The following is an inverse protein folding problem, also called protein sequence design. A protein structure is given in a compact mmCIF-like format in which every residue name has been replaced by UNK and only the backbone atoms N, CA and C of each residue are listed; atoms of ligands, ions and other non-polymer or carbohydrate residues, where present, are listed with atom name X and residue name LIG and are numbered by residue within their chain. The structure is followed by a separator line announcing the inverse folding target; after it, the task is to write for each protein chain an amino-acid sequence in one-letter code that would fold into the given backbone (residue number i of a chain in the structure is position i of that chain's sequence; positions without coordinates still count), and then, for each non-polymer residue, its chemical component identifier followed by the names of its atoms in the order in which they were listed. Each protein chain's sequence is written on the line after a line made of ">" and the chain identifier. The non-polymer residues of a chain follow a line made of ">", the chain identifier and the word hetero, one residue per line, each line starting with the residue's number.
data_IF_290853174411
#
_entry.id   IF_290853174411
#
_cell.length_a   1.000
_cell.length_b   1.000
_cell.length_c   1.000
_cell.angle_alpha   90.00
_cell.angle_beta   90.00
_cell.angle_gamma   90.00
#
_symmetry.space_group_name_H-M   'P 1'
#
loop_
_entity.id
_entity.type
_entity.pdbx_description
1 polymer ?
#
# COMPACT_ATOMS: atom_id res chain seq x y z
N UNK A 1 -17.53 12.58 -12.90
CA UNK A 1 -16.31 13.25 -12.54
C UNK A 1 -17.18 14.72 -11.38
N UNK A 2 -17.57 14.45 -10.14
CA UNK A 2 -18.07 15.46 -9.47
C UNK A 2 -16.60 16.43 -8.49
N UNK A 3 -16.53 17.49 -9.68
CA UNK A 3 -15.24 18.20 -9.12
C UNK A 3 -16.20 18.95 -7.89
N UNK A 4 -15.24 19.10 -7.04
CA UNK A 4 -15.68 20.56 -6.01
C UNK A 4 -15.76 21.54 -6.31
N UNK A 5 -15.25 21.94 -7.37
CA UNK A 5 -15.61 23.16 -8.52
C UNK A 5 -17.15 22.87 -8.84
N UNK A 6 -17.71 21.92 -9.68
CA UNK A 6 -18.91 21.58 -9.83
C UNK A 6 -20.17 21.78 -8.50
N UNK A 7 -19.85 21.38 -7.69
CA UNK A 7 -20.79 21.08 -6.23
C UNK A 7 -20.89 23.69 -5.99
N UNK A 8 -19.63 23.96 -6.01
CA UNK A 8 -19.55 25.33 -5.97
C UNK A 8 -20.19 25.59 -6.69
N UNK A 9 -20.38 25.53 -8.61
CA UNK A 9 -21.22 26.31 -9.21
C UNK A 9 -22.82 26.06 -9.40
N UNK A 10 -23.01 24.85 -8.71
CA UNK A 10 -24.34 24.47 -8.47
C UNK A 10 -24.85 25.07 -7.16
N UNK A 11 -24.34 25.17 -6.19
CA UNK A 11 -24.50 26.38 -5.44
C UNK A 11 -24.87 27.79 -5.26
N UNK A 12 -23.46 28.33 -6.43
CA UNK A 12 -23.70 29.66 -6.77
C UNK A 12 -25.31 30.05 -7.84
N UNK A 13 -25.53 28.91 -8.60
CA UNK A 13 -26.73 28.33 -9.39
C UNK A 13 -27.78 28.51 -8.48
N UNK A 14 -27.98 27.81 -7.45
CA UNK A 14 -29.46 27.55 -6.27
C UNK A 14 -29.57 28.88 -5.81
N UNK A 15 -28.69 29.22 -5.60
CA UNK A 15 -28.86 31.08 -4.68
C UNK A 15 -28.74 31.93 -5.62
N UNK A 16 -28.66 32.08 -6.55
CA UNK A 16 -29.50 32.89 -7.73
C UNK A 16 -30.99 32.85 -8.01
N UNK A 17 -30.75 31.50 -7.92
CA UNK A 17 -32.59 30.87 -8.01
C UNK A 17 -33.36 30.97 -6.98
N UNK A 18 -33.01 31.77 -5.91
CA UNK A 18 -33.44 31.74 -4.12
C UNK A 18 -33.60 30.43 -3.94
N UNK A 19 -33.44 29.31 -4.10
CA UNK A 19 -32.62 28.14 -3.16
C UNK A 19 -32.13 28.30 -2.18
N UNK A 20 -32.08 29.16 -1.29
CA UNK A 20 -30.68 29.07 -0.44
C UNK A 20 -30.38 27.52 -0.07
N UNK A 21 -31.48 26.65 0.71
CA UNK A 21 -31.42 25.68 1.38
C UNK A 21 -30.45 23.85 0.37
N UNK A 22 -30.86 24.63 -1.30
CA UNK A 22 -30.19 23.64 -1.96
C UNK A 22 -28.86 24.23 -2.26
N UNK A 23 -28.43 25.54 -2.18
CA UNK A 23 -27.36 26.39 -2.32
C UNK A 23 -26.49 25.81 -1.36
N UNK A 24 -26.92 26.17 -0.09
CA UNK A 24 -26.18 25.45 1.21
C UNK A 24 -25.54 24.53 1.20
N UNK A 25 -26.95 23.37 0.77
CA UNK A 25 -26.13 22.05 0.81
C UNK A 25 -24.97 21.71 -0.06
N UNK A 26 -25.15 22.02 -1.53
CA UNK A 26 -24.37 22.18 -2.67
C UNK A 26 -22.52 22.59 -2.06
N UNK A 27 -23.03 23.79 -1.13
CA UNK A 27 -21.40 24.10 -0.75
C UNK A 27 -20.90 24.03 0.29
N UNK A 28 -22.07 22.91 1.33
CA UNK A 28 -21.66 22.05 2.17
C UNK A 28 -20.80 20.67 1.66
N UNK A 29 -21.56 20.16 0.25
CA UNK A 29 -20.25 19.43 -0.42
C UNK A 29 -19.57 19.84 -0.81
N UNK A 30 -19.20 21.03 -1.60
CA UNK A 30 -17.79 21.36 -1.97
C UNK A 30 -17.04 21.45 -0.88
N UNK A 31 -17.45 22.18 0.18
CA UNK A 31 -16.33 22.53 1.16
C UNK A 31 -15.93 20.73 1.74
N UNK A 32 -16.40 19.83 2.14
CA UNK A 32 -16.32 18.47 2.23
C UNK A 32 -15.43 17.75 1.47
N UNK A 33 -15.31 17.88 0.33
CA UNK A 33 -14.40 17.49 -0.75
C UNK A 33 -13.47 18.51 -0.57
N UNK A 34 -13.14 20.09 -0.70
CA UNK A 34 -12.00 20.85 -0.74
C UNK A 34 -12.27 22.35 0.51
N UNK A 35 -11.66 21.67 1.71
CA UNK A 35 -12.26 23.06 2.84
C UNK A 35 -11.83 24.34 2.26
N UNK A 36 -11.08 24.43 1.34
CA UNK A 36 -11.03 25.61 0.89
C UNK A 36 -10.61 25.61 -0.33
N UNK A 37 -11.61 25.68 -1.60
CA UNK A 37 -11.71 25.94 -2.70
C UNK A 37 -11.16 27.22 -3.64
N UNK A 38 -10.31 27.75 -2.68
CA UNK A 38 -9.99 29.22 -2.94
C UNK A 38 -10.89 30.17 -3.83
N UNK A 39 -12.10 29.87 -3.61
CA UNK A 39 -13.05 30.61 -4.18
C UNK A 39 -13.13 32.23 -4.03
N UNK A 40 -13.02 33.60 -4.69
CA UNK A 40 -13.02 34.49 -4.67
C UNK A 40 -14.19 35.55 -5.27
N UNK A 41 -14.88 36.60 -4.81
CA UNK A 41 -15.40 37.63 -5.65
C UNK A 41 -16.82 37.03 -5.78
N UNK A 42 -16.98 36.54 -4.92
CA UNK A 42 -18.91 35.35 -5.16
C UNK A 42 -19.63 36.94 -4.48
N UNK A 43 -19.51 38.17 -4.01
CA UNK A 43 -19.81 39.28 -4.32
C UNK A 43 -20.24 39.63 -5.29
N UNK A 44 -19.55 39.91 -6.28
CA UNK A 44 -19.49 40.37 -7.66
C UNK A 44 -20.76 39.14 -8.56
N UNK A 45 -21.10 38.14 -8.09
CA UNK A 45 -21.65 37.35 -8.69
C UNK A 45 -23.66 37.38 -8.36
N UNK A 46 -23.56 37.52 -6.87
CA UNK A 46 -24.58 37.52 -6.13
C UNK A 46 -24.45 38.31 -4.73
N UNK A 47 -24.73 39.44 -4.44
CA UNK A 47 -24.32 40.01 -3.00
C UNK A 47 -24.99 38.65 -1.51
N UNK A 48 -24.57 38.66 -0.73
CA UNK A 48 -24.12 37.82 0.34
C UNK A 48 -23.82 36.29 0.16
N UNK A 49 -23.80 36.38 -1.26
CA UNK A 49 -23.39 34.91 -1.63
C UNK A 49 -22.11 34.45 -0.88
N UNK A 50 -20.96 35.29 -0.55
CA UNK A 50 -19.55 35.59 0.05
C UNK A 50 -20.35 34.98 1.39
N UNK A 51 -20.56 35.52 1.93
CA UNK A 51 -21.19 35.52 3.38
C UNK A 51 -21.87 33.91 3.71
N UNK A 52 -22.65 33.39 2.78
CA UNK A 52 -22.91 32.03 2.99
C UNK A 52 -22.07 31.15 2.48
N UNK A 53 -20.99 31.27 1.83
CA UNK A 53 -19.91 30.47 1.56
C UNK A 53 -18.59 31.01 3.04
N UNK A 54 -18.76 31.51 3.35
CA UNK A 54 -18.46 31.81 4.57
C UNK A 54 -18.61 31.43 5.87
N UNK A 55 -20.64 31.34 6.12
CA UNK A 55 -20.89 30.50 7.62
C UNK A 55 -20.33 28.95 6.86
N UNK A 56 -20.42 28.50 6.10
CA UNK A 56 -20.79 26.82 5.90
C UNK A 56 -19.25 26.84 5.55
N UNK A 57 -18.09 27.69 5.13
CA UNK A 57 -16.67 27.71 5.18
C UNK A 57 -16.25 27.81 6.51
N UNK A 58 -17.02 28.84 7.19
CA UNK A 58 -16.65 28.27 9.24
C UNK A 58 -17.10 27.17 10.28
N UNK A 59 -17.66 26.20 9.49
CA UNK A 59 -18.25 25.08 9.73
C UNK A 59 -17.06 23.61 9.08
N UNK A 60 -16.24 24.43 8.13
CA UNK A 60 -15.19 23.20 7.60
C UNK A 60 -13.99 24.14 7.93
N UNK A 61 -13.74 25.17 8.32
CA UNK A 61 -12.33 25.54 8.78
C UNK A 61 -11.20 24.27 8.83
N UNK A 62 -10.35 24.36 8.25
CA UNK A 62 -9.20 23.63 8.39
C UNK A 62 -7.97 24.56 9.14
N UNK A 63 -7.98 23.62 10.16
CA UNK A 63 -7.09 24.15 11.40
C UNK A 63 -5.60 23.77 10.88
N UNK A 64 -4.79 24.83 10.93
CA UNK A 64 -3.02 24.37 10.75
C UNK A 64 -2.45 24.26 12.14
N UNK A 65 -1.59 23.25 12.17
CA UNK A 65 -0.97 22.95 13.27
C UNK A 65 -1.02 23.81 14.45
N UNK A 66 -0.25 25.02 14.53
CA UNK A 66 -0.29 26.31 14.78
C UNK A 66 -1.71 26.90 15.68
N UNK A 67 -2.45 26.64 15.30
CA UNK A 67 -3.81 26.72 15.47
C UNK A 67 -5.10 25.44 16.21
N UNK A 68 -4.03 24.26 16.50
CA UNK A 68 -4.55 23.44 17.24
C UNK A 68 -4.03 23.34 18.42
N UNK A 69 -4.75 23.23 19.53
CA UNK A 69 -4.11 22.32 21.34
C UNK A 69 -3.49 21.39 20.94
N UNK A 70 -3.75 20.26 20.47
CA UNK A 70 -3.41 18.93 20.11
C UNK A 70 -3.49 18.58 18.45
N UNK A 71 -2.39 18.78 18.03
CA UNK A 71 -2.42 17.97 16.68
C UNK A 71 -3.04 16.97 16.44
N UNK A 72 -2.84 15.97 15.22
CA UNK A 72 -3.18 14.74 14.58
C UNK A 72 -1.94 14.14 14.97
N UNK A 73 -2.28 13.04 15.35
CA UNK A 73 -0.88 12.12 16.10
C UNK A 73 -1.41 10.89 15.29
N UNK A 74 -0.54 9.70 14.46
CA UNK A 74 -0.58 8.64 14.41
C UNK A 74 -0.95 7.25 15.85
N UNK A 75 -1.95 7.00 16.13
CA UNK A 75 -2.00 5.88 16.62
C UNK A 75 -1.71 4.28 16.64
N UNK A 76 -1.39 3.89 14.92
CA UNK A 76 -1.27 2.84 14.31
C UNK A 76 -0.27 3.52 13.55
N UNK A 77 0.88 2.15 13.50
CA UNK A 77 1.72 2.55 12.14
C UNK A 77 1.46 1.77 10.85
N UNK A 78 1.38 2.78 9.67
CA UNK A 78 1.34 2.63 8.42
C UNK A 78 1.48 1.19 8.31
N UNK A 79 1.09 0.47 7.47
CA UNK A 79 1.48 -0.76 7.07
C UNK A 79 1.42 -1.20 5.63
N UNK A 80 2.69 0.23 4.59
CA UNK A 80 2.91 0.21 3.91
C UNK A 80 3.49 -1.25 2.93
N UNK A 81 2.40 -1.88 2.13
CA UNK A 81 2.79 -2.83 1.19
C UNK A 81 3.09 -2.49 -0.29
N UNK A 82 4.35 -2.85 -0.01
CA UNK A 82 5.18 -2.25 -1.29
C UNK A 82 5.03 -3.19 -2.49
N UNK A 83 4.69 -2.30 -3.59
CA UNK A 83 4.28 -3.05 -4.73
C UNK A 83 4.92 -3.50 -5.30
N UNK A 84 5.05 -4.89 -5.63
CA UNK A 84 5.70 -5.93 -5.96
C UNK A 84 6.87 -5.47 -7.21
N UNK A 85 5.69 -4.55 -8.65
CA UNK A 85 6.74 -4.01 -9.81
C UNK A 85 7.27 -2.88 -9.82
N UNK A 86 7.25 -2.21 -8.33
CA UNK A 86 7.77 -0.82 -8.31
C UNK A 86 8.91 -1.16 -7.23
N UNK A 87 9.04 -2.80 -6.55
CA UNK A 87 10.05 -3.05 -5.69
C UNK A 87 11.30 -3.77 -6.17
N UNK A 88 10.88 -4.36 -7.50
CA UNK A 88 11.62 -5.20 -8.41
C UNK A 88 12.34 -4.49 -9.20
N UNK A 89 11.91 -2.83 -9.77
CA UNK A 89 12.16 -1.67 -10.63
C UNK A 89 13.34 -1.00 -9.59
N UNK A 90 13.21 -1.33 -8.34
CA UNK A 90 14.12 -0.32 -6.99
C UNK A 90 13.64 0.94 -7.38
N UNK A 91 12.35 1.19 -7.57
CA UNK A 91 11.68 2.67 -7.85
C UNK A 91 11.92 3.27 -6.43
N UNK A 92 11.98 4.24 -6.44
CA UNK A 92 12.06 5.34 -4.59
C UNK A 92 12.04 6.48 -4.98
N UNK A 93 11.47 7.44 -3.56
CA UNK A 93 11.23 8.64 -3.95
C UNK A 93 10.10 9.37 -2.79
N UNK A 94 10.15 10.41 -2.63
CA UNK A 94 9.04 11.22 -1.45
C UNK A 94 7.69 11.15 -2.20
N UNK A 95 6.95 10.95 -1.21
CA UNK A 95 5.35 11.07 -2.05
C UNK A 95 5.18 11.86 -1.10
N UNK A 96 4.84 13.10 -1.11
CA UNK A 96 3.57 14.28 -0.66
C UNK A 96 2.26 14.08 -0.66
N UNK A 97 1.68 13.94 0.33
CA UNK A 97 -0.02 13.67 0.54
C UNK A 97 -0.67 14.71 1.20
N UNK A 98 -1.77 14.96 1.04
CA UNK A 98 -2.67 15.72 1.78
C UNK A 98 -3.91 14.99 2.30
N UNK A 99 -4.32 14.90 3.28
CA UNK A 99 -6.09 14.28 4.03
C UNK A 99 -6.26 15.17 4.96
N UNK A 100 -7.64 14.67 4.64
CA UNK A 100 -8.88 15.30 5.53
C UNK A 100 -9.08 14.37 6.55
N UNK A 101 -8.65 14.37 7.99
CA UNK A 101 -8.73 13.51 9.23
C UNK A 101 -10.13 13.68 9.94
N UNK A 102 -11.05 13.42 10.42
CA UNK A 102 -12.19 13.13 10.23
C UNK A 102 -12.23 13.61 12.03
N UNK A 103 -13.08 13.84 12.84
CA UNK A 103 -13.63 14.14 14.26
C UNK A 103 -13.15 12.76 15.14
N UNK A 104 -13.21 11.57 14.59
CA UNK A 104 -12.80 10.54 15.12
C UNK A 104 -11.38 9.81 14.87
N UNK A 105 -10.93 10.42 13.88
CA UNK A 105 -9.77 10.17 13.73
C UNK A 105 -9.34 9.01 12.26
N UNK A 106 -10.28 9.21 11.75
CA UNK A 106 -10.21 8.47 10.27
C UNK A 106 -9.60 9.25 9.61
N UNK A 107 -9.88 8.26 8.14
CA UNK A 107 -9.40 8.91 7.26
C UNK A 107 -10.09 8.19 5.65
N UNK A 108 -11.12 8.90 5.16
CA UNK A 108 -11.77 8.45 3.74
C UNK A 108 -10.69 8.60 2.67
N UNK A 109 -10.71 7.25 1.34
CA UNK A 109 -10.32 7.12 0.58
C UNK A 109 -10.37 8.57 -0.30
N UNK A 110 -11.52 9.18 -0.44
CA UNK A 110 -11.81 9.94 -1.62
C UNK A 110 -11.63 12.20 -0.82
N UNK A 111 -10.52 11.45 0.42
CA UNK A 111 -10.34 12.86 0.84
C UNK A 111 -8.86 12.96 1.12
N UNK A 112 -7.90 11.99 0.59
CA UNK A 112 -6.50 11.44 0.05
C UNK A 112 -6.42 12.38 -1.02
N UNK A 113 -5.65 13.61 -1.42
CA UNK A 113 -5.02 14.20 -2.17
C UNK A 113 -3.73 13.88 -1.92
N UNK A 114 -3.33 13.46 -3.50
CA UNK A 114 -1.74 13.27 -3.75
C UNK A 114 -1.05 14.15 -4.09
N UNK A 115 0.12 14.86 -4.23
CA UNK A 115 0.45 16.02 -4.40
C UNK A 115 2.08 16.16 -4.89
N UNK A 116 2.61 15.12 -4.51
CA UNK A 116 3.66 14.57 -5.01
C UNK A 116 3.84 12.83 -4.96
N UNK A 117 4.20 12.42 -5.61
CA UNK A 117 5.14 10.93 -6.31
C UNK A 117 5.77 10.42 -7.15
N UNK A 118 6.43 9.50 -6.73
CA UNK A 118 7.92 9.32 -7.52
C UNK A 118 7.39 8.36 -8.75
N UNK A 119 6.15 7.40 -8.68
CA UNK A 119 5.53 6.90 -9.14
C UNK A 119 4.21 6.81 -9.31
N UNK A 120 3.09 6.84 -10.06
CA UNK A 120 1.76 7.11 -10.56
C UNK A 120 1.18 5.23 -9.80
N UNK A 121 2.12 4.65 -10.31
CA UNK A 121 1.86 2.82 -9.29
C UNK A 121 1.80 3.06 -7.94
N UNK A 122 2.29 3.98 -6.90
CA UNK A 122 2.38 3.86 -5.67
C UNK A 122 0.83 4.29 -5.28
N UNK A 123 -0.24 5.20 -5.92
CA UNK A 123 -1.50 5.69 -5.46
C UNK A 123 -1.77 4.68 -4.41
N UNK A 124 -2.22 3.88 -5.49
CA UNK A 124 -3.36 2.54 -4.84
C UNK A 124 -3.25 2.25 -3.50
N UNK A 125 -1.93 1.64 -3.47
CA UNK A 125 -1.07 1.01 -1.86
C UNK A 125 -0.86 2.36 -1.12
N UNK A 126 -0.64 3.75 -1.79
CA UNK A 126 -0.26 4.48 -0.64
C UNK A 126 -2.09 5.03 0.16
N UNK A 127 -3.08 5.06 -0.89
CA UNK A 127 -4.42 5.79 -0.33
C UNK A 127 -4.93 3.98 0.51
N UNK A 128 -4.54 3.05 0.28
CA UNK A 128 -5.30 2.09 0.78
C UNK A 128 -4.45 2.00 2.30
N UNK A 129 -3.19 1.86 2.71
CA UNK A 129 -2.30 2.12 3.40
C UNK A 129 -3.09 3.19 4.35
N UNK A 130 -3.18 4.76 4.08
CA UNK A 130 -3.80 5.67 4.72
C UNK A 130 -5.04 5.47 5.39
N UNK A 131 -5.69 4.88 4.42
CA UNK A 131 -7.24 4.80 4.99
C UNK A 131 -7.84 3.44 6.33
N UNK A 132 -6.33 2.61 6.19
CA UNK A 132 -6.59 1.91 7.34
C UNK A 132 -5.67 2.63 8.51
N UNK A 133 -5.08 3.47 8.81
CA UNK A 133 -4.42 4.19 10.11
C UNK A 133 -5.57 4.48 10.66
N UNK A 134 -5.24 4.51 11.56
CA UNK A 134 -6.07 5.38 13.12
C UNK A 134 -5.10 6.54 13.35
N UNK A 135 -5.87 7.85 13.23
CA UNK A 135 -5.52 8.88 13.99
C UNK A 135 -6.12 9.52 15.38
N UNK A 136 -5.20 9.81 15.99
CA UNK A 136 -5.94 10.65 17.09
C UNK A 136 -6.43 12.67 16.60
N UNK A 137 -7.72 12.28 16.75
CA UNK A 137 -8.87 13.60 16.68
C UNK A 137 -7.93 14.69 16.89
N UNK A 138 -8.16 15.75 15.86
CA UNK A 138 -7.49 17.30 16.46
C UNK A 138 -8.54 17.71 17.43
N UNK A 139 -7.36 18.78 17.81
CA UNK A 139 -8.84 19.24 19.29
C UNK A 139 -8.56 20.74 19.38
N UNK A 140 -9.54 21.41 19.60
CA UNK A 140 -9.63 23.18 19.74
C UNK A 140 -10.63 23.18 20.96
N UNK A 141 -10.05 23.94 21.49
CA UNK A 141 -10.35 24.28 23.02
C UNK A 141 -11.25 23.03 23.54
N UNK A 142 -10.24 22.00 23.13
CA UNK A 142 -10.72 20.72 23.75
C UNK A 142 -11.90 20.07 23.41
N UNK A 143 -12.36 20.57 22.22
CA UNK A 143 -13.43 19.77 21.24
C UNK A 143 -12.87 18.93 19.94
N UNK A 144 -13.32 18.05 19.30
CA UNK A 144 -12.26 17.28 18.55
C UNK A 144 -13.26 18.09 17.38
N UNK A 145 -11.96 17.71 16.42
CA UNK A 145 -12.57 18.69 14.89
C UNK A 145 -11.63 18.11 13.76
N UNK A 146 -12.41 18.20 12.64
CA UNK A 146 -11.48 17.61 11.56
C UNK A 146 -10.36 18.79 11.20
N UNK A 147 -9.36 17.75 10.54
CA UNK A 147 -8.33 18.65 10.50
C UNK A 147 -7.48 18.24 9.02
N UNK A 148 -6.96 19.12 8.11
CA UNK A 148 -6.22 18.98 6.77
C UNK A 148 -5.01 18.89 7.18
N UNK A 149 -4.13 17.24 7.23
CA UNK A 149 -2.93 17.15 7.14
C UNK A 149 -2.13 17.22 6.10
N UNK A 150 -1.02 17.50 6.24
CA UNK A 150 0.00 17.44 4.93
C UNK A 150 1.44 16.22 5.39
N UNK A 151 1.86 15.05 4.52
CA UNK A 151 2.39 14.02 5.13
C UNK A 151 4.06 14.32 3.95
N UNK A 152 4.98 13.86 4.45
CA UNK A 152 6.11 13.43 3.41
C UNK A 152 6.61 12.36 3.87
N UNK A 153 5.85 11.23 3.14
CA UNK A 153 6.74 9.92 2.30
C UNK A 153 7.60 9.67 1.91
N UNK A 154 8.68 8.86 2.52
CA UNK A 154 9.99 8.29 2.05
C UNK A 154 9.92 7.01 1.76
N UNK A 155 9.32 6.89 0.54
CA UNK A 155 8.92 4.98 0.06
C UNK A 155 10.74 4.58 -0.50
N UNK A 156 10.72 4.09 0.36
CA UNK A 156 12.00 2.85 0.48
C UNK A 156 11.20 1.42 -0.21
N UNK A 157 12.32 0.46 -1.09
CA UNK A 157 11.48 -0.53 -1.34
C UNK A 157 12.63 -1.39 0.01
N UNK A 158 12.05 -2.18 1.08
CA UNK A 158 12.60 -2.85 1.28
C UNK A 158 13.80 -3.47 1.34
N UNK A 159 14.95 -3.55 1.88
CA UNK A 159 15.93 -4.55 1.70
C UNK A 159 15.87 -5.54 0.74
N UNK A 160 16.72 -6.11 0.36
CA UNK A 160 16.43 -7.55 -0.52
C UNK A 160 17.04 -8.29 1.10
N UNK A 161 16.18 -9.73 0.78
CA UNK A 161 16.88 -10.19 1.86
C UNK A 161 17.39 -11.52 1.55
N UNK A 162 18.53 -12.33 2.63
CA UNK A 162 18.85 -13.16 1.83
C UNK A 162 18.22 -14.40 1.74
N UNK A 163 17.97 -14.58 0.30
CA UNK A 163 17.44 -16.20 -0.07
C UNK A 163 17.64 -17.27 0.58
N UNK A 164 18.37 -17.56 0.95
CA UNK A 164 19.34 -18.75 1.50
C UNK A 164 18.75 -19.31 3.07
N UNK A 165 18.50 -17.53 3.61
CA UNK A 165 17.57 -17.87 4.91
C UNK A 165 16.65 -17.82 4.72
N UNK A 166 15.92 -17.20 4.23
CA UNK A 166 14.39 -17.62 3.64
C UNK A 166 14.03 -19.12 3.57
N UNK A 167 14.91 -19.45 2.70
CA UNK A 167 14.71 -21.17 2.08
C UNK A 167 14.60 -22.28 3.83
N UNK A 168 15.63 -21.66 4.65
CA UNK A 168 16.08 -22.48 5.64
C UNK A 168 14.49 -21.89 7.01
N UNK A 169 14.04 -21.35 6.90
CA UNK A 169 12.89 -20.95 7.47
C UNK A 169 11.90 -21.69 6.68
N UNK A 170 11.56 -21.67 5.45
CA UNK A 170 10.80 -22.76 4.71
C UNK A 170 10.53 -23.86 5.13
N UNK A 171 12.23 -24.52 5.11
CA UNK A 171 12.09 -25.95 5.56
C UNK A 171 11.69 -25.95 7.06
N UNK A 172 11.71 -25.43 8.23
CA UNK A 172 11.63 -25.05 9.57
C UNK A 172 9.85 -25.24 9.17
N UNK A 173 9.28 -24.26 8.56
CA UNK A 173 8.30 -24.59 8.76
C UNK A 173 7.81 -25.72 8.14
N UNK A 174 8.18 -26.29 7.17
CA UNK A 174 7.57 -27.71 6.78
C UNK A 174 7.64 -29.11 7.98
N UNK A 175 8.32 -28.51 8.48
CA UNK A 175 8.99 -29.71 9.92
C UNK A 175 8.10 -29.37 10.75
N UNK A 176 7.45 -28.35 11.12
CA UNK A 176 6.53 -27.99 12.08
C UNK A 176 4.80 -28.19 11.12
N UNK A 177 4.82 -28.86 9.81
CA UNK A 177 3.52 -28.81 9.29
C UNK A 177 2.73 -27.76 8.84
N UNK A 178 3.55 -26.78 8.43
CA UNK A 178 2.84 -25.23 8.27
C UNK A 178 3.51 -24.96 6.75
N UNK A 179 3.11 -25.85 5.44
CA UNK A 179 3.27 -25.91 4.24
C UNK A 179 2.73 -24.26 3.60
N UNK A 180 1.66 -23.76 3.82
CA UNK A 180 1.51 -22.61 3.50
C UNK A 180 2.62 -21.58 3.94
N UNK A 181 2.88 -21.13 5.08
CA UNK A 181 3.78 -20.47 5.55
C UNK A 181 5.12 -20.55 5.11
N UNK A 182 5.35 -21.71 4.64
CA UNK A 182 6.62 -22.25 3.74
C UNK A 182 6.32 -21.59 2.62
N UNK A 183 5.32 -21.79 1.64
CA UNK A 183 5.66 -21.43 0.06
C UNK A 183 5.20 -19.65 -0.33
N UNK A 184 5.09 -19.02 1.08
CA UNK A 184 5.22 -17.47 1.14
C UNK A 184 6.73 -17.20 1.60
N UNK A 185 7.24 -17.79 2.17
CA UNK A 185 8.64 -17.41 2.38
C UNK A 185 9.61 -17.71 1.26
N UNK A 186 9.02 -19.44 0.33
CA UNK A 186 9.91 -19.66 -1.16
C UNK A 186 9.26 -18.28 -2.12
N UNK A 187 8.39 -18.20 -2.05
CA UNK A 187 7.75 -17.60 -2.70
C UNK A 187 8.62 -15.64 -2.55
N UNK A 188 8.55 -15.46 -1.68
CA UNK A 188 9.99 -14.40 -1.42
C UNK A 188 11.22 -14.61 -1.52
N UNK A 189 11.77 -15.73 -1.18
CA UNK A 189 12.92 -16.00 -1.79
C UNK A 189 13.43 -16.57 -3.52
N UNK A 190 12.59 -16.58 -4.19
CA UNK A 190 12.53 -16.39 -5.12
C UNK A 190 12.54 -15.36 -6.49
N UNK A 191 11.74 -14.28 -5.21
CA UNK A 191 11.65 -12.93 -5.91
C UNK A 191 12.84 -12.52 -6.14
N UNK A 192 13.12 -11.90 -7.96
CA UNK A 192 14.19 -11.29 -8.39
C UNK A 192 14.71 -10.04 -7.89
N UNK A 193 14.15 -9.40 -6.83
CA UNK A 193 14.53 -8.57 -5.97
C UNK A 193 15.86 -9.11 -5.00
N UNK A 194 15.57 -9.87 -4.52
CA UNK A 194 16.82 -10.54 -3.83
C UNK A 194 18.00 -11.41 -4.52
N UNK A 195 18.19 -11.22 -5.73
CA UNK A 195 19.26 -11.41 -6.21
C UNK A 195 19.68 -12.75 -5.95
N UNK A 196 18.94 -13.89 -6.12
CA UNK A 196 19.33 -15.29 -6.04
C UNK A 196 20.28 -15.69 -6.56
N UNK A 197 21.30 -16.66 -6.38
CA UNK A 197 22.33 -16.79 -7.15
C UNK A 197 21.43 -17.77 -7.91
N UNK A 198 21.85 -18.89 -9.04
CA UNK A 198 21.25 -20.04 -9.83
C UNK A 198 21.21 -21.43 -8.74
N UNK A 199 22.33 -21.53 -8.09
CA UNK A 199 22.17 -22.52 -7.21
C UNK A 199 21.77 -22.44 -6.31
N UNK A 200 21.16 -21.04 -5.49
CA UNK A 200 19.62 -20.93 -4.88
C UNK A 200 18.87 -21.71 -5.10
N UNK A 201 18.71 -20.97 -6.67
CA UNK A 201 17.08 -21.14 -6.85
C UNK A 201 17.04 -22.28 -7.10
N UNK A 202 18.07 -23.37 -7.69
CA UNK A 202 17.83 -24.95 -7.54
C UNK A 202 17.55 -25.11 -6.21
N UNK A 203 18.17 -24.58 -5.18
CA UNK A 203 17.43 -25.14 -3.82
C UNK A 203 16.63 -24.85 -3.57
N UNK A 204 16.06 -23.65 -3.16
CA UNK A 204 14.27 -23.04 -3.38
C UNK A 204 13.16 -23.86 -4.49
N UNK A 205 13.62 -23.96 -5.61
CA UNK A 205 12.76 -24.99 -6.43
C UNK A 205 12.63 -26.29 -5.70
N UNK A 206 13.21 -27.06 -4.90
CA UNK A 206 13.18 -27.99 -4.87
C UNK A 206 12.69 -28.48 -3.69
N UNK A 207 12.86 -27.08 -2.77
CA UNK A 207 12.38 -26.86 -1.58
C UNK A 207 10.56 -26.80 -1.76
N UNK A 208 10.31 -26.23 -2.70
CA UNK A 208 8.95 -25.62 -3.30
C UNK A 208 8.44 -26.69 -3.95
N UNK A 209 8.99 -27.72 -4.50
CA UNK A 209 8.65 -29.36 -4.92
C UNK A 209 8.06 -29.97 -3.43
N UNK A 210 8.89 -30.04 -2.44
CA UNK A 210 8.33 -30.42 -1.21
C UNK A 210 7.45 -30.13 -0.59
N UNK A 211 7.52 -28.61 -0.60
CA UNK A 211 5.98 -27.86 -0.22
C UNK A 211 5.03 -28.41 -0.43
N UNK A 212 4.95 -28.54 -2.27
CA UNK A 212 3.59 -28.81 -3.01
C UNK A 212 3.15 -30.25 -2.41
N UNK A 213 4.33 -31.21 -2.59
CA UNK A 213 4.08 -32.57 -1.94
C UNK A 213 3.37 -32.72 -0.55
N UNK A 214 3.77 -31.87 0.34
CA UNK A 214 3.25 -31.79 1.42
C UNK A 214 1.69 -31.08 1.58
N UNK A 215 1.34 -30.39 0.87
CA UNK A 215 0.21 -29.99 0.18
C UNK A 215 -1.14 -31.08 -0.50
N UNK A 216 -0.41 -31.88 -0.75
CA UNK A 216 -0.81 -33.05 -1.36
C UNK A 216 -1.21 -32.62 -3.20
N UNK A 217 -0.35 -31.81 -3.42
CA UNK A 217 -0.31 -31.03 -5.44
C UNK A 217 0.50 -32.25 -6.01
N UNK A 218 0.60 -32.62 -5.96
CA UNK A 218 1.45 -33.73 -6.62
C UNK A 218 1.90 -32.89 -8.31
N UNK A 219 1.16 -32.74 -8.95
CA UNK A 219 1.12 -32.23 -9.89
C UNK A 219 2.11 -30.89 -10.29
N UNK A 220 2.04 -30.00 -9.20
CA UNK A 220 2.61 -28.68 -8.76
C UNK A 220 4.07 -29.04 -8.04
N UNK A 221 4.61 -30.34 -7.28
CA UNK A 221 5.16 -30.91 -6.61
C UNK A 221 6.25 -31.11 -8.25
N UNK A 222 6.01 -32.49 -8.48
CA UNK A 222 6.38 -33.02 -10.03
C UNK A 222 7.32 -31.76 -10.70
N UNK A 223 6.07 -30.82 -11.35
CA UNK A 223 6.80 -29.83 -11.80
C UNK A 223 7.73 -28.84 -11.11
N UNK A 224 7.77 -28.76 -9.78
CA UNK A 224 8.78 -27.89 -8.90
C UNK A 224 10.14 -28.80 -9.29
N UNK A 225 9.67 -30.20 -9.20
CA UNK A 225 11.20 -30.77 -8.92
C UNK A 225 11.66 -31.53 -10.41
N UNK A 226 11.32 -31.10 -11.03
CA UNK A 226 11.47 -31.67 -12.89
C UNK A 226 12.18 -30.33 -13.14
N UNK A 227 11.43 -28.46 -12.54
CA UNK A 227 12.70 -27.30 -13.31
C UNK A 227 13.56 -27.69 -11.93
N UNK A 228 13.99 -27.49 -11.16
CA UNK A 228 15.02 -27.54 -10.16
C UNK A 228 16.11 -28.76 -10.67
N UNK A 229 15.67 -29.76 -10.63
CA UNK A 229 16.76 -31.08 -11.10
C UNK A 229 17.26 -30.46 -12.24
N UNK A 230 16.46 -30.33 -13.31
CA UNK A 230 16.73 -29.47 -14.75
C UNK A 230 18.29 -28.51 -14.35
N UNK A 231 17.43 -27.54 -13.63
CA UNK A 231 18.15 -26.83 -13.47
C UNK A 231 20.10 -27.17 -12.81
N UNK A 232 19.50 -28.13 -11.88
CA UNK A 232 20.30 -28.72 -11.14
C UNK A 232 21.92 -28.95 -12.31
N UNK A 233 21.32 -30.22 -13.19
CA UNK A 233 22.31 -30.69 -14.30
C UNK A 233 22.91 -29.88 -14.63
N UNK A 234 22.10 -28.64 -15.51
CA UNK A 234 22.43 -27.78 -16.43
C UNK A 234 23.77 -27.00 -15.51
N UNK A 235 23.42 -26.93 -14.39
CA UNK A 235 25.07 -25.60 -13.67
C UNK A 235 25.74 -26.85 -13.37
N UNK A 236 25.29 -27.79 -13.09
CA UNK A 236 26.56 -29.01 -12.47
C UNK A 236 27.56 -29.42 -14.10
N UNK A 237 26.75 -29.60 -15.19
CA UNK A 237 27.56 -29.42 -16.56
C UNK A 237 28.72 -28.42 -16.97
N UNK A 238 27.96 -27.28 -16.20
CA UNK A 238 29.43 -25.90 -16.49
C UNK A 238 30.34 -26.10 -15.21
N UNK A 239 30.37 -26.96 -14.45
CA UNK A 239 31.43 -26.76 -13.45
C UNK A 239 31.06 -26.02 -12.24
N UNK A 240 29.41 -25.78 -11.95
CA UNK A 240 28.75 -25.27 -10.20
C UNK A 240 29.38 -26.32 -9.86
N UNK A 241 29.94 -25.90 -9.07
CA UNK A 241 30.19 -27.15 -7.51
C UNK A 241 28.58 -26.86 -6.36
N UNK A 242 28.35 -27.60 -6.14
CA UNK A 242 27.09 -27.29 -5.26
C UNK A 242 27.30 -27.75 -3.33
N UNK A 243 26.84 -27.28 -2.76
CA UNK A 243 26.75 -27.77 -1.23
C UNK A 243 26.84 -28.53 -0.85
N UNK A 244 27.47 -29.91 -0.01
CA UNK A 244 27.03 -31.10 0.05
C UNK A 244 25.31 -31.44 0.20
N UNK A 245 24.67 -30.30 0.93
CA UNK A 245 23.51 -30.66 1.63
C UNK A 245 22.84 -30.55 0.17
N UNK A 246 22.94 -29.71 -0.74
CA UNK A 246 22.06 -29.36 -1.93
C UNK A 246 21.75 -30.89 -2.69
N UNK A 247 23.23 -31.13 -2.92
CA UNK A 247 23.70 -32.38 -3.71
C UNK A 247 22.60 -34.15 -3.14
N UNK A 248 23.08 -34.03 -1.72
CA UNK A 248 22.38 -35.01 -1.15
C UNK A 248 20.57 -34.76 -1.27
N UNK A 249 20.29 -33.54 -1.38
CA UNK A 249 18.65 -33.07 -1.28
C UNK A 249 17.51 -33.46 -3.10
N UNK A 250 18.57 -33.46 -4.16
CA UNK A 250 18.54 -33.70 -5.63
C UNK A 250 18.82 -35.32 -5.50
N UNK A 251 19.85 -35.51 -5.04
CA UNK A 251 19.70 -36.94 -4.95
C UNK A 251 18.78 -38.00 -4.58
N UNK A 252 18.67 -37.51 -3.37
CA UNK A 252 17.03 -38.02 -2.49
C UNK A 252 15.81 -37.74 -3.50
N UNK A 253 15.73 -36.73 -4.06
CA UNK A 253 14.29 -36.34 -4.49
C UNK A 253 14.42 -37.08 -6.03
N UNK A 254 15.81 -37.73 -6.45
CA UNK A 254 15.52 -38.34 -7.84
C UNK A 254 15.16 -39.95 -7.43
N UNK A 255 15.71 -40.11 -6.32
CA UNK A 255 15.77 -41.67 -5.99
C UNK A 255 13.88 -41.54 -5.29
N UNK A 256 13.29 -40.99 -5.14
CA UNK A 256 11.87 -41.09 -5.09
C UNK A 256 11.22 -41.37 -6.07
N UNK A 257 11.34 -40.20 -7.20
CA UNK A 257 10.73 -40.14 -8.40
C UNK A 257 10.66 -41.23 -8.94
N UNK A 258 11.61 -42.59 -8.79
CA UNK A 258 11.94 -43.62 -9.56
C UNK A 258 11.18 -44.51 -9.15
N UNK A 259 10.47 -44.88 -7.64
CA UNK A 259 9.85 -45.59 -7.02
C UNK A 259 8.50 -45.62 -7.19
N UNK A 260 7.64 -44.07 -7.75
CA UNK A 260 6.47 -44.03 -8.09
C UNK A 260 6.07 -44.44 -9.52
#
# INVERSE_FOLDING_TARGET
>A
MDSSWAYVWRGVLEYQRGHYQLARLNVRRALALYPDPGVRGLDTISPGLANLFDVESRAHRTFRAWDLDQPVRWLTAPQFVYPRELRRRRVSGAAVVRMLVDTLGHVEERNIEILEIPDSAFSTALKQTLTSVLFSPARIAGKPVRSLVSYRFNLTPPPPRDPVHLIDLARTQLRTGQPDSAMELLEEALDPVNDATPAVLVYAELVQGIAWQAKHDTARAAGSFELGLGQYRQLAARGVDFAPFLRSLADSIRLTARRE
#
